data_IF_878891035409
#
_entry.id   IF_878891035409
#
_cell.length_a   1.000
_cell.length_b   1.000
_cell.length_c   1.000
_cell.angle_alpha   90.00
_cell.angle_beta   90.00
_cell.angle_gamma   90.00
#
_symmetry.space_group_name_H-M   'P 1'
#
loop_
_entity.id
_entity.type
_entity.pdbx_description
1 polymer ?
#
# COMPACT_ATOMS: atom_id res chain seq x y z
N UNK A 1 -37.09 24.63 47.21
CA UNK A 1 -37.01 23.46 47.15
C UNK A 1 -36.63 23.02 45.88
N UNK A 2 -35.32 22.95 45.54
CA UNK A 2 -34.70 22.18 44.18
C UNK A 2 -34.33 20.60 44.63
N UNK A 3 -34.65 19.75 43.77
CA UNK A 3 -33.93 18.36 44.36
C UNK A 3 -33.27 18.26 42.99
N UNK A 4 -31.15 18.39 42.59
CA UNK A 4 -30.96 18.13 41.83
C UNK A 4 -30.35 16.21 42.56
N UNK A 5 -30.40 15.31 41.37
CA UNK A 5 -30.27 14.21 41.20
C UNK A 5 -28.63 14.01 40.66
N UNK A 6 -27.85 13.90 41.52
CA UNK A 6 -25.98 13.67 41.27
C UNK A 6 -25.87 11.98 41.53
N UNK A 7 -26.10 10.96 40.20
CA UNK A 7 -25.83 9.70 40.41
C UNK A 7 -25.33 9.23 38.56
N UNK A 8 -24.70 8.69 37.95
CA UNK A 8 -23.45 8.42 38.47
C UNK A 8 -22.74 7.63 37.29
N UNK A 9 -21.63 7.32 37.34
CA UNK A 9 -20.55 6.51 36.18
C UNK A 9 -20.93 6.31 35.46
N UNK A 10 -21.01 6.40 33.56
CA UNK A 10 -21.02 4.95 32.84
C UNK A 10 -19.31 5.27 32.21
N UNK A 11 -18.61 4.71 33.14
CA UNK A 11 -17.09 4.22 32.35
C UNK A 11 -17.32 3.50 30.88
N UNK A 12 -17.44 4.22 29.38
CA UNK A 12 -17.41 3.13 29.00
C UNK A 12 -15.72 3.15 27.89
N UNK A 13 -15.62 1.91 28.60
CA UNK A 13 -13.98 1.64 28.16
C UNK A 13 -14.28 2.22 26.36
N UNK A 14 -12.69 2.38 26.01
CA UNK A 14 -12.12 1.72 24.43
C UNK A 14 -12.62 0.66 23.94
N UNK A 15 -13.61 1.55 22.99
CA UNK A 15 -13.41 0.52 22.07
C UNK A 15 -12.64 1.04 20.99
N UNK A 16 -10.88 1.01 21.13
CA UNK A 16 -10.27 0.86 20.18
C UNK A 16 -10.74 -0.12 18.96
N UNK A 17 -11.23 0.13 17.94
CA UNK A 17 -11.53 -0.23 16.60
C UNK A 17 -10.06 -1.23 16.15
N UNK A 18 -9.93 -2.56 16.16
CA UNK A 18 -8.68 -2.86 15.91
C UNK A 18 -8.87 -3.68 14.51
N UNK A 19 -9.90 -3.15 13.76
CA UNK A 19 -10.14 -3.08 12.61
C UNK A 19 -9.34 -3.00 10.99
N UNK A 20 -9.01 -2.47 11.61
CA UNK A 20 -7.27 -1.51 10.23
C UNK A 20 -6.25 -2.28 10.45
N UNK A 21 -5.45 -3.12 11.19
CA UNK A 21 -4.04 -4.53 11.17
C UNK A 21 -4.14 -5.33 11.06
N UNK A 22 -5.35 -6.49 10.53
CA UNK A 22 -5.71 -7.49 9.98
C UNK A 22 -5.46 -7.85 8.80
N UNK A 23 -6.23 -7.09 8.07
CA UNK A 23 -6.38 -7.18 6.54
C UNK A 23 -4.78 -7.06 6.04
N UNK A 24 -3.96 -6.05 6.38
CA UNK A 24 -2.57 -5.60 5.52
C UNK A 24 -1.63 -7.20 5.76
N UNK A 25 -2.00 -7.56 6.92
CA UNK A 25 -1.05 -8.95 7.12
C UNK A 25 -0.84 -10.06 7.05
N UNK A 26 -2.78 -10.53 6.56
CA UNK A 26 -2.90 -11.82 5.99
C UNK A 26 -2.66 -11.46 4.09
N UNK A 27 -3.07 -10.23 3.60
CA UNK A 27 -2.70 -10.22 2.16
C UNK A 27 -0.88 -10.69 1.99
N UNK A 28 -0.25 -9.77 3.06
CA UNK A 28 1.09 -10.53 2.50
C UNK A 28 1.66 -11.98 2.69
N UNK A 29 1.20 -12.40 3.71
CA UNK A 29 1.71 -13.89 3.73
C UNK A 29 1.40 -14.97 2.95
N UNK A 30 0.21 -14.68 2.06
CA UNK A 30 -0.36 -15.13 1.06
C UNK A 30 0.75 -15.32 -0.42
N UNK A 31 1.62 -14.19 -0.27
CA UNK A 31 2.31 -13.88 -1.67
C UNK A 31 4.05 -14.45 -1.15
N UNK A 32 4.59 -14.73 -2.26
CA UNK A 32 5.80 -15.60 -2.35
C UNK A 32 6.86 -15.01 -1.63
N UNK A 33 7.58 -15.29 -0.89
CA UNK A 33 8.80 -14.61 0.13
C UNK A 33 9.58 -14.10 -0.62
N UNK A 34 10.05 -14.25 -2.00
CA UNK A 34 10.08 -12.87 -3.00
C UNK A 34 9.85 -11.47 -3.01
N UNK A 35 8.62 -11.43 -3.63
CA UNK A 35 7.45 -10.33 -3.04
C UNK A 35 7.73 -9.82 -2.02
N UNK A 36 7.05 -10.60 -1.30
CA UNK A 36 7.14 -10.21 0.51
C UNK A 36 8.54 -9.49 0.96
N UNK A 37 9.66 -10.17 0.94
CA UNK A 37 10.59 -9.19 0.99
C UNK A 37 10.91 -7.86 0.57
N UNK A 38 10.77 -7.95 -0.81
CA UNK A 38 11.00 -6.39 -1.63
C UNK A 38 9.49 -5.63 -1.12
N UNK A 39 8.96 -6.06 -0.97
CA UNK A 39 7.40 -5.15 -0.01
C UNK A 39 8.24 -4.45 1.13
N UNK A 40 8.57 -5.40 1.54
CA UNK A 40 9.29 -4.76 3.40
C UNK A 40 10.52 -4.16 2.87
N UNK A 41 11.45 -4.70 1.92
CA UNK A 41 12.85 -3.44 1.69
C UNK A 41 11.73 -1.46 1.13
N UNK A 42 10.92 -2.24 0.41
CA UNK A 42 10.01 -0.74 0.04
C UNK A 42 9.93 0.13 1.00
N UNK A 43 9.18 -0.16 2.36
CA UNK A 43 9.16 -0.06 3.26
C UNK A 43 10.36 0.83 4.07
N UNK A 44 11.56 0.35 3.84
CA UNK A 44 12.41 1.60 4.15
C UNK A 44 12.94 2.62 3.70
N UNK A 45 11.97 3.34 3.01
CA UNK A 45 11.80 4.37 1.98
C UNK A 45 10.69 5.06 1.64
N UNK A 46 10.39 5.25 2.73
CA UNK A 46 9.13 5.78 3.16
C UNK A 46 8.30 7.32 2.27
N UNK A 47 9.80 7.91 1.80
CA UNK A 47 9.24 9.20 0.64
C UNK A 47 9.16 8.57 -0.37
N UNK A 48 10.18 7.64 -1.16
CA UNK A 48 9.82 7.21 -1.94
C UNK A 48 8.60 6.63 -2.41
N UNK A 49 7.86 5.87 -1.66
CA UNK A 49 6.20 4.91 -1.32
C UNK A 49 5.73 6.06 -1.20
N UNK A 50 5.79 7.34 -0.81
CA UNK A 50 4.92 8.18 -0.61
C UNK A 50 4.39 8.92 -2.04
N UNK A 51 5.54 8.48 -2.86
CA UNK A 51 5.86 9.56 -4.36
C UNK A 51 4.74 8.66 -5.00
N UNK A 52 5.44 7.09 -4.86
CA UNK A 52 4.36 5.92 -5.55
C UNK A 52 3.62 6.42 -5.35
N UNK A 53 2.84 6.31 -4.37
CA UNK A 53 1.22 6.49 -4.05
C UNK A 53 0.59 7.33 -4.83
N UNK A 54 1.35 8.71 -4.04
CA UNK A 54 0.59 10.21 -4.75
C UNK A 54 0.53 10.29 -6.45
N UNK A 55 1.12 8.90 -6.76
CA UNK A 55 1.43 9.06 -8.27
C UNK A 55 0.19 8.31 -8.71
N UNK A 56 -0.15 7.24 -7.67
CA UNK A 56 -1.27 5.61 -7.95
C UNK A 56 -2.56 6.50 -8.29
N UNK A 57 -2.67 7.27 -7.10
CA UNK A 57 -4.24 7.90 -6.46
C UNK A 57 -4.02 8.59 -8.04
N UNK A 58 -3.72 9.71 -8.55
CA UNK A 58 -3.59 10.35 -9.71
C UNK A 58 -3.71 10.19 -10.48
N UNK A 59 -3.17 8.74 -11.44
CA UNK A 59 -3.54 8.44 -12.51
C UNK A 59 -4.23 6.96 -12.44
N UNK A 60 -4.31 6.43 -11.96
CA UNK A 60 -5.33 5.38 -11.66
C UNK A 60 -6.71 5.89 -10.73
N UNK A 61 -7.08 6.38 -9.91
CA UNK A 61 -7.58 6.99 -8.46
C UNK A 61 -8.11 5.60 -7.97
N UNK A 62 -6.76 4.62 -7.70
CA UNK A 62 -6.66 3.78 -6.89
C UNK A 62 -6.25 3.94 -5.32
N UNK A 63 -6.72 3.27 -4.45
CA UNK A 63 -6.01 3.57 -2.36
C UNK A 63 -5.24 2.62 -2.56
N UNK A 64 -4.19 2.77 -1.35
CA UNK A 64 -3.48 1.67 -0.75
C UNK A 64 -3.89 0.39 -0.46
N UNK A 65 -5.04 0.49 -0.12
CA UNK A 65 -5.58 -0.86 -0.02
C UNK A 65 -5.79 -1.64 -1.25
N UNK A 66 -5.67 -1.38 -2.47
CA UNK A 66 -6.10 -1.83 -3.69
C UNK A 66 -4.77 -2.52 -4.49
N UNK A 67 -3.27 -2.05 -4.04
CA UNK A 67 -2.12 -2.64 -4.25
C UNK A 67 -1.32 -2.19 -3.42
N UNK A 68 0.21 -2.85 -3.60
CA UNK A 68 1.16 -3.38 -2.98
C UNK A 68 2.75 -2.75 -3.52
N UNK A 69 3.28 -1.52 -2.30
CA UNK A 69 4.67 -1.66 -3.58
C UNK A 69 5.61 -2.30 -3.19
N UNK A 70 6.40 -2.61 -4.15
CA UNK A 70 7.79 -3.54 -3.94
C UNK A 70 9.02 -2.55 -4.08
N UNK A 71 9.95 -3.04 -4.20
CA UNK A 71 11.76 -2.62 -5.05
C UNK A 71 11.71 -3.56 -5.81
N UNK A 72 11.95 -2.56 -7.01
CA UNK A 72 11.96 -3.49 -8.52
C UNK A 72 13.66 -2.63 -8.90
N UNK A 73 14.09 -3.85 -10.00
CA UNK A 73 15.18 -3.10 -10.34
C UNK A 73 14.87 -1.99 -11.04
N UNK A 74 15.63 -0.73 -11.52
CA UNK A 74 15.71 0.37 -11.89
C UNK A 74 15.68 -0.10 -13.49
N UNK A 75 14.84 1.03 -14.17
CA UNK A 75 14.93 0.79 -15.65
C UNK A 75 15.82 1.47 -16.43
N UNK A 76 15.61 2.60 -15.85
CA UNK A 76 16.32 4.15 -16.74
C UNK A 76 17.57 4.83 -15.46
N UNK A 77 18.11 4.36 -14.16
CA UNK A 77 19.27 4.68 -13.58
C UNK A 77 18.96 5.54 -12.53
N UNK A 78 16.96 5.29 -12.48
CA UNK A 78 16.44 6.10 -11.15
C UNK A 78 16.23 4.91 -9.92
N UNK A 79 15.31 5.32 -9.35
CA UNK A 79 15.07 3.64 -8.48
C UNK A 79 13.76 3.13 -8.43
N UNK A 80 13.73 1.84 -9.02
CA UNK A 80 12.69 1.17 -9.61
C UNK A 80 11.92 0.57 -7.99
N UNK A 81 10.30 0.83 -8.61
CA UNK A 81 9.25 0.33 -7.58
C UNK A 81 8.33 -0.64 -8.57
N UNK A 82 8.20 -1.91 -8.25
CA UNK A 82 6.74 -2.28 -8.68
C UNK A 82 5.43 -1.96 -7.72
N UNK A 83 4.32 -1.73 -8.48
CA UNK A 83 3.31 -1.54 -7.98
C UNK A 83 1.84 -2.73 -8.48
N UNK A 84 1.94 -3.31 -7.49
CA UNK A 84 1.52 -4.57 -7.27
C UNK A 84 -0.20 -4.87 -7.37
N UNK A 85 -0.98 -4.65 -8.33
CA UNK A 85 -2.68 -4.41 -8.34
C UNK A 85 -3.28 -6.15 -7.20
N UNK A 86 -3.62 -5.70 -5.90
CA UNK A 86 -4.28 -7.26 -5.96
C UNK A 86 -5.16 -8.23 -6.62
N UNK A 87 -6.29 -7.41 -7.29
CA UNK A 87 -6.26 -8.76 -8.20
C UNK A 87 -5.42 -9.48 -8.99
N UNK A 88 -4.59 -9.10 -9.77
CA UNK A 88 -3.00 -9.70 -10.38
C UNK A 88 -2.23 -10.62 -9.25
N UNK A 89 -2.58 -10.16 -7.65
CA UNK A 89 -1.89 -11.10 -6.88
C UNK A 89 -3.01 -12.29 -6.75
N UNK A 90 -4.23 -11.95 -6.92
CA UNK A 90 -5.45 -13.15 -6.65
C UNK A 90 -5.33 -13.90 -7.66
N UNK A 91 -4.75 -13.49 -9.51
CA UNK A 91 -5.13 -14.40 -10.65
C UNK A 91 -3.83 -14.38 -11.33
N UNK A 92 -2.85 -14.45 -10.45
CA UNK A 92 -1.28 -14.22 -11.36
C UNK A 92 -0.93 -14.80 -12.65
N UNK A 93 -2.10 -15.58 -13.01
CA UNK A 93 -2.38 -16.52 -14.43
C UNK A 93 -3.16 -15.45 -15.33
N UNK A 94 -3.41 -14.63 -14.50
CA UNK A 94 -4.88 -14.32 -15.40
C UNK A 94 -5.42 -13.74 -16.64
N UNK A 95 -6.19 -14.16 -16.74
CA UNK A 95 -6.95 -14.09 -18.72
C UNK A 95 -7.28 -13.12 -18.90
N UNK A 96 -7.35 -11.71 -18.06
CA UNK A 96 -7.45 -10.43 -18.25
C UNK A 96 -5.98 -9.51 -18.41
N UNK A 97 -6.32 -8.52 -18.62
CA UNK A 97 -5.06 -7.39 -18.63
C UNK A 97 -4.79 -7.22 -17.14
N UNK A 98 -3.68 -6.92 -17.09
CA UNK A 98 -2.77 -6.73 -16.05
C UNK A 98 -2.67 -5.32 -15.62
N UNK A 99 -3.08 -4.97 -14.15
CA UNK A 99 -2.79 -3.86 -13.80
C UNK A 99 -1.70 -3.48 -13.12
N UNK A 100 -0.78 -4.71 -12.75
CA UNK A 100 0.02 -4.02 -12.29
C UNK A 100 1.34 -3.69 -12.80
N UNK A 101 2.25 -2.63 -12.59
CA UNK A 101 3.37 -1.68 -13.34
C UNK A 101 4.46 -1.78 -12.39
N UNK A 102 5.21 -1.62 -13.52
CA UNK A 102 6.60 -0.67 -12.63
C UNK A 102 6.38 0.73 -12.50
N UNK A 103 7.15 1.35 -12.17
CA UNK A 103 7.35 2.69 -11.77
C UNK A 103 8.94 2.97 -11.58
N UNK A 104 9.68 3.83 -11.93
CA UNK A 104 11.10 4.77 -11.70
C UNK A 104 10.66 6.17 -11.25
N UNK A 105 11.28 6.48 -10.29
CA UNK A 105 11.52 7.51 -9.38
C UNK A 105 13.18 8.24 -9.60
N UNK A 106 13.00 9.22 -9.61
CA UNK A 106 14.44 9.83 -9.48
C UNK A 106 15.34 9.44 -8.34
N UNK A 107 16.46 9.64 -8.55
CA UNK A 107 17.59 9.35 -7.52
C UNK A 107 17.02 10.04 -5.97
N UNK A 108 16.46 10.93 -6.15
CA UNK A 108 15.85 11.67 -4.60
C UNK A 108 14.85 11.06 -4.03
N UNK A 109 13.85 10.56 -5.21
CA UNK A 109 12.23 10.23 -4.65
C UNK A 109 11.60 11.65 -4.69
N UNK A 110 11.41 12.63 -5.35
CA UNK A 110 10.75 13.71 -5.60
C UNK A 110 9.96 13.13 -6.88
N UNK A 111 9.87 12.76 -7.65
CA UNK A 111 9.28 12.32 -8.68
C UNK A 111 9.46 11.32 -9.63
N UNK A 112 7.79 10.66 -9.72
CA UNK A 112 7.89 9.63 -11.04
C UNK A 112 8.96 10.58 -12.16
N UNK A 113 9.95 9.09 -12.80
CA UNK A 113 10.41 9.72 -14.11
C UNK A 113 9.78 8.53 -15.43
N UNK A 114 9.72 7.55 -15.16
CA UNK A 114 9.30 6.43 -15.79
C UNK A 114 8.04 6.10 -15.76
N UNK A 115 6.85 4.95 -16.39
CA UNK A 115 6.10 4.05 -16.03
C UNK A 115 6.15 2.94 -17.04
N UNK A 116 6.37 1.86 -16.70
CA UNK A 116 6.09 0.57 -17.40
C UNK A 116 5.30 -0.74 -17.45
N UNK A 117 4.41 -1.04 -18.09
CA UNK A 117 3.35 -2.06 -18.17
C UNK A 117 4.48 -3.38 -17.60
N UNK A 118 3.74 -4.55 -16.80
CA UNK A 118 4.25 -5.79 -17.60
C UNK A 118 3.36 -6.03 -18.65
N UNK A 119 4.04 -6.85 -19.34
CA UNK A 119 3.79 -7.65 -20.61
C UNK A 119 3.18 -8.76 -20.31
#
# INVERSE_FOLDING_TARGET
>A
MSRVPTFALCLCLAVISPACNASDKDALQTLPDMVKANVLEAQKYPECVRVVNAYVRRTRSWTPADYLVSVSPPLAGGRGFAVLHQDDLADPLGRNERKSFSVELDTTCSKVIEEFQFQ
#
